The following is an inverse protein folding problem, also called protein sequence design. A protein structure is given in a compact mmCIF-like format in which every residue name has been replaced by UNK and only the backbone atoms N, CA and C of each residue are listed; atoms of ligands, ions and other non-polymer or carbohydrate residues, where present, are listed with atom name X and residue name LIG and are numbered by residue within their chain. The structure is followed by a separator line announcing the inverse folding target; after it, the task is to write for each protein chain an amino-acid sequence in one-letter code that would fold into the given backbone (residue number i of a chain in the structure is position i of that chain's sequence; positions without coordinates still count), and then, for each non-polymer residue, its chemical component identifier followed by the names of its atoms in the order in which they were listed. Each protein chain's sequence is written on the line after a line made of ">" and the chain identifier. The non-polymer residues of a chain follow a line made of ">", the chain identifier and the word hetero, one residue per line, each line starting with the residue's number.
data_IF_230113719670
#
_entry.id   IF_230113719670
#
_cell.length_a   1.000
_cell.length_b   1.000
_cell.length_c   1.000
_cell.angle_alpha   90.00
_cell.angle_beta   90.00
_cell.angle_gamma   90.00
#
_symmetry.space_group_name_H-M   'P 1'
#
loop_
_entity.id
_entity.type
_entity.pdbx_description
1 polymer ?
#
# COMPACT_ATOMS: atom_id res chain seq x y z
N UNK A 1 -1.32 -0.40 -48.67
CA UNK A 1 -2.19 -0.63 -48.22
C UNK A 1 -2.65 -2.11 -47.43
N UNK A 2 -1.33 -2.93 -48.31
CA UNK A 2 -0.98 -4.78 -47.68
C UNK A 2 -0.38 -4.61 -46.32
N UNK A 3 0.97 -3.78 -46.57
CA UNK A 3 2.18 -3.27 -45.46
C UNK A 3 1.92 -2.47 -44.18
N UNK A 4 1.07 -1.60 -44.45
CA UNK A 4 0.07 -0.49 -43.15
C UNK A 4 -0.58 -1.59 -42.82
N UNK A 5 -1.62 -2.89 -43.00
CA UNK A 5 -2.24 -3.86 -42.76
C UNK A 5 -1.34 -4.45 -41.28
N UNK A 6 -0.11 -5.23 -42.37
CA UNK A 6 0.75 -6.06 -41.24
C UNK A 6 1.37 -5.29 -40.24
N UNK A 7 1.83 -3.73 -40.29
CA UNK A 7 2.02 -2.96 -39.19
C UNK A 7 1.35 -2.88 -38.07
N UNK A 8 -0.06 -2.65 -38.31
CA UNK A 8 -0.81 -2.14 -37.03
C UNK A 8 -1.33 -3.78 -36.57
N UNK A 9 -1.12 -4.74 -37.20
CA UNK A 9 -1.24 -5.77 -36.63
C UNK A 9 0.11 -6.09 -35.63
N UNK A 10 0.90 -6.11 -36.04
CA UNK A 10 2.40 -6.12 -35.31
C UNK A 10 2.38 -5.35 -34.06
N UNK A 11 1.63 -4.08 -34.63
CA UNK A 11 1.53 -3.22 -33.41
C UNK A 11 0.04 -3.50 -32.10
N UNK A 12 -0.62 -4.08 -32.57
CA UNK A 12 -1.64 -4.22 -32.13
C UNK A 12 -1.16 -5.90 -30.68
N UNK A 13 -0.47 -6.79 -31.49
CA UNK A 13 0.25 -7.65 -30.46
C UNK A 13 0.81 -7.34 -29.76
N UNK A 14 1.69 -6.45 -29.74
CA UNK A 14 3.02 -5.49 -28.85
C UNK A 14 1.68 -5.13 -27.66
N UNK A 15 1.42 -4.09 -27.84
CA UNK A 15 0.44 -3.62 -26.86
C UNK A 15 -0.43 -4.43 -26.44
N UNK A 16 -1.02 -5.47 -26.95
CA UNK A 16 -1.98 -6.25 -25.93
C UNK A 16 -0.61 -7.22 -24.97
N UNK A 17 0.18 -7.25 -24.96
CA UNK A 17 1.29 -8.16 -24.42
C UNK A 17 1.74 -7.32 -23.22
N UNK A 18 1.58 -5.72 -23.28
CA UNK A 18 1.86 -4.53 -22.42
C UNK A 18 0.26 -4.04 -21.74
N UNK A 19 -0.66 -4.34 -21.83
CA UNK A 19 -1.93 -4.16 -21.25
C UNK A 19 -2.02 -5.12 -20.09
N UNK A 20 -2.02 -6.38 -20.65
CA UNK A 20 -2.05 -7.74 -19.87
C UNK A 20 -0.91 -7.46 -18.44
N UNK A 21 -0.03 -6.95 -18.30
CA UNK A 21 0.86 -6.65 -17.44
C UNK A 21 0.35 -5.65 -16.25
N UNK A 22 -0.89 -5.20 -16.51
CA UNK A 22 -0.99 -3.95 -15.58
C UNK A 22 -1.83 -4.05 -13.81
N UNK A 23 -2.56 -5.30 -13.86
CA UNK A 23 -3.30 -5.46 -12.63
C UNK A 23 -3.17 -6.75 -11.95
N UNK A 24 -1.83 -7.10 -11.66
CA UNK A 24 -1.78 -7.90 -10.28
C UNK A 24 -0.97 -6.83 -8.98
N UNK A 25 0.14 -6.30 -9.33
CA UNK A 25 0.58 -5.81 -8.06
C UNK A 25 -0.20 -4.47 -7.38
N UNK A 26 -1.09 -4.00 -7.91
CA UNK A 26 -2.19 -3.02 -7.08
C UNK A 26 -2.96 -4.25 -6.41
N UNK A 27 -3.46 -5.22 -6.87
CA UNK A 27 -4.38 -6.49 -5.97
C UNK A 27 -3.68 -6.54 -4.63
N UNK A 28 -2.42 -7.04 -5.36
CA UNK A 28 -1.29 -7.84 -4.51
C UNK A 28 -1.39 -7.13 -3.12
N UNK A 29 -0.71 -5.67 -3.62
CA UNK A 29 -0.69 -4.82 -2.72
C UNK A 29 -1.79 -4.31 -1.51
N UNK A 30 -2.93 -4.10 -2.03
CA UNK A 30 -4.15 -4.17 -1.30
C UNK A 30 -4.41 -5.19 -1.00
N UNK A 31 -4.76 -6.38 -1.29
CA UNK A 31 -4.84 -7.44 -0.24
C UNK A 31 -3.29 -7.81 1.03
N UNK A 32 -2.40 -7.89 0.71
CA UNK A 32 -1.07 -7.82 1.33
C UNK A 32 -1.64 -6.24 2.53
N UNK A 33 -2.14 -5.20 2.40
CA UNK A 33 -2.04 -4.30 3.29
C UNK A 33 -3.81 -4.62 3.79
N UNK A 34 -4.42 -5.33 3.78
CA UNK A 34 -5.94 -5.67 3.79
C UNK A 34 -5.63 -6.12 5.39
N UNK A 35 -4.82 -7.73 4.34
CA UNK A 35 -5.15 -8.85 5.16
C UNK A 35 -3.15 -8.93 6.53
N UNK A 36 -2.44 -7.94 6.28
CA UNK A 36 -1.78 -8.03 7.28
C UNK A 36 -2.15 -5.99 7.69
N UNK A 37 -3.20 -5.61 7.53
CA UNK A 37 -3.35 -4.48 8.50
C UNK A 37 -2.42 -3.04 7.91
N UNK A 38 -1.99 -2.71 6.57
CA UNK A 38 -1.61 -1.66 6.41
C UNK A 38 -1.74 -0.26 7.36
N UNK A 39 -0.44 -0.29 7.79
CA UNK A 39 -0.66 0.67 8.87
C UNK A 39 -0.56 0.09 10.18
N UNK A 40 0.72 0.02 10.84
CA UNK A 40 1.09 -0.69 11.94
C UNK A 40 0.45 -1.95 12.29
N UNK A 41 1.07 -3.21 12.09
CA UNK A 41 1.54 -4.31 12.80
C UNK A 41 2.60 -3.88 14.16
N UNK A 42 2.23 -2.70 14.74
CA UNK A 42 3.08 -2.72 15.84
C UNK A 42 2.86 -3.98 16.91
N UNK A 43 4.04 -4.97 17.01
CA UNK A 43 3.79 -6.16 18.10
C UNK A 43 2.77 -5.27 19.53
N UNK A 44 1.89 -6.16 20.18
CA UNK A 44 0.70 -5.70 21.23
C UNK A 44 2.04 -5.26 22.06
N UNK A 45 3.71 -5.67 22.72
CA UNK A 45 3.92 -4.95 23.55
C UNK A 45 4.34 -3.37 22.95
N UNK A 46 4.70 -2.98 21.90
CA UNK A 46 4.89 -1.56 21.28
C UNK A 46 3.59 -0.80 21.76
N UNK A 47 2.45 -1.02 21.28
CA UNK A 47 1.11 -0.86 20.87
C UNK A 47 1.02 -0.19 22.61
N UNK A 48 0.72 -1.61 23.77
CA UNK A 48 0.89 -1.31 25.01
C UNK A 48 1.75 -0.03 25.56
N UNK A 49 3.31 0.20 25.44
CA UNK A 49 4.24 0.76 25.44
C UNK A 49 3.70 2.24 25.12
N UNK A 50 3.63 2.45 23.82
CA UNK A 50 3.47 3.97 23.52
C UNK A 50 2.02 4.35 24.02
N UNK A 51 1.28 3.73 24.49
CA UNK A 51 -0.46 4.00 25.11
C UNK A 51 0.04 4.06 26.34
N UNK A 52 1.03 3.51 27.46
CA UNK A 52 1.57 3.99 28.75
C UNK A 52 2.49 5.23 28.90
N UNK A 53 3.15 5.29 27.53
CA UNK A 53 3.73 6.85 27.37
C UNK A 53 3.42 8.00 27.48
N UNK A 54 1.79 8.14 26.53
CA UNK A 54 1.29 8.98 26.40
C UNK A 54 0.45 9.78 27.82
N UNK A 55 -0.19 8.48 28.43
CA UNK A 55 -1.07 8.82 29.48
C UNK A 55 -0.05 9.05 30.95
N UNK A 56 1.64 8.52 30.58
CA UNK A 56 1.81 9.62 31.79
C UNK A 56 2.59 10.87 31.18
N UNK A 57 2.81 11.23 30.24
CA UNK A 57 2.93 12.55 29.38
C UNK A 57 1.62 13.37 29.85
N UNK A 58 0.84 13.05 29.66
CA UNK A 58 -0.86 13.46 29.84
C UNK A 58 -0.97 14.07 31.75
N UNK A 59 -0.63 12.80 32.35
CA UNK A 59 -0.49 13.19 33.64
C UNK A 59 0.40 14.59 34.05
N UNK A 60 1.93 14.03 33.40
CA UNK A 60 2.74 14.69 33.86
C UNK A 60 2.41 16.56 33.54
N UNK A 61 1.84 16.78 32.29
CA UNK A 61 1.28 17.91 31.90
C UNK A 61 0.03 18.34 32.45
N UNK A 62 -0.86 17.80 33.50
CA UNK A 62 -1.88 18.15 34.12
C UNK A 62 -1.22 18.47 35.21
N UNK A 63 -0.14 17.93 35.98
CA UNK A 63 0.76 18.13 37.28
C UNK A 63 1.24 19.34 37.37
N UNK A 64 2.17 19.80 36.02
CA UNK A 64 2.87 20.65 36.42
C UNK A 64 3.21 21.96 35.17
N UNK A 65 2.28 21.46 33.96
CA UNK A 65 1.61 23.03 33.18
C UNK A 65 0.74 23.39 32.91
N UNK A 66 -0.80 22.42 33.76
CA UNK A 66 -2.00 22.95 33.94
C UNK A 66 -2.34 23.37 35.26
#
# INVERSE_FOLDING_TARGET
>A
MKITMIILSLFSLVFLSACAFKEKKASEIETLASNYGGIYIFDKKIREEILELEKKREEFRSKYLG
#
